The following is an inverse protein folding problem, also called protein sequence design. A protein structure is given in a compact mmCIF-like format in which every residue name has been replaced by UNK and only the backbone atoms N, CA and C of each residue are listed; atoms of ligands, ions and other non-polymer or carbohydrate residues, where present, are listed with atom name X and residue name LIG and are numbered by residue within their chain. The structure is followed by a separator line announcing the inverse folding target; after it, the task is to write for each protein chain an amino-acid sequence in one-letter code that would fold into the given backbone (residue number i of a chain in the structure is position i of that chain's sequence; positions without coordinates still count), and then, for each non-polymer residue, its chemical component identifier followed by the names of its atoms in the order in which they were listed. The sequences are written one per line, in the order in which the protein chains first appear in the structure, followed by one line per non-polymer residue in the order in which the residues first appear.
data_IF_281353631691
#
_entry.id   IF_281353631691
#
_cell.length_a   1.000
_cell.length_b   1.000
_cell.length_c   1.000
_cell.angle_alpha   90.00
_cell.angle_beta   90.00
_cell.angle_gamma   90.00
#
_symmetry.space_group_name_H-M   'P 1'
#
loop_
_entity.id
_entity.type
_entity.pdbx_description
1 polymer ?
#
# COMPACT_ATOMS: atom_id res chain seq x y z
N UNK A 1 39.01 -8.13 9.38
CA UNK A 1 38.09 -7.17 8.56
C UNK A 1 37.85 -7.68 7.26
N UNK A 2 36.67 -7.86 6.93
CA UNK A 2 36.65 -7.26 5.54
C UNK A 2 35.21 -7.06 5.51
N UNK A 3 34.35 -6.23 4.71
CA UNK A 3 32.74 -5.69 4.27
C UNK A 3 32.53 -6.40 2.86
N UNK A 4 31.82 -7.33 3.06
CA UNK A 4 31.12 -7.38 1.33
C UNK A 4 29.95 -6.48 1.39
N UNK A 5 30.35 -5.22 0.67
CA UNK A 5 29.35 -4.47 0.36
C UNK A 5 28.69 -4.67 -1.23
N UNK A 6 27.45 -5.69 -0.88
CA UNK A 6 26.51 -6.36 -2.19
C UNK A 6 26.33 -4.86 -2.37
N UNK A 7 26.27 -4.24 -3.96
CA UNK A 7 25.78 -3.28 -4.17
C UNK A 7 24.40 -4.16 -5.14
N UNK A 8 22.70 -3.62 -4.79
CA UNK A 8 21.68 -4.12 -5.14
C UNK A 8 21.70 -2.98 -6.67
N UNK A 9 22.28 -4.30 -7.70
CA UNK A 9 21.95 -3.20 -8.83
C UNK A 9 20.41 -2.57 -9.33
N UNK A 10 19.94 -1.70 -9.67
CA UNK A 10 18.73 -1.00 -9.95
C UNK A 10 18.19 -2.37 -11.20
N UNK A 11 16.71 -2.30 -11.14
CA UNK A 11 15.72 -3.28 -11.88
C UNK A 11 16.03 -2.47 -13.10
N UNK A 12 16.26 -1.31 -13.24
CA UNK A 12 15.78 -0.21 -14.35
C UNK A 12 17.26 -0.62 -15.16
N UNK A 13 18.05 -1.54 -14.77
CA UNK A 13 19.08 -1.49 -16.08
C UNK A 13 19.50 -3.32 -16.22
N UNK A 14 18.02 -3.68 -15.88
CA UNK A 14 18.30 -5.26 -16.20
C UNK A 14 17.03 -5.39 -17.86
N UNK A 15 17.72 -6.38 -18.72
CA UNK A 15 17.01 -6.69 -20.04
C UNK A 15 15.74 -7.04 -19.64
N UNK A 16 14.74 -6.81 -20.28
CA UNK A 16 13.03 -7.15 -19.82
C UNK A 16 12.48 -8.72 -20.35
N UNK A 17 13.84 -9.43 -20.92
CA UNK A 17 13.47 -10.61 -20.77
C UNK A 17 14.04 -11.55 -19.57
N UNK A 18 14.80 -11.20 -18.76
CA UNK A 18 15.36 -11.59 -17.49
C UNK A 18 14.37 -12.85 -16.72
N UNK A 19 14.87 -13.49 -15.92
CA UNK A 19 13.98 -14.43 -15.32
C UNK A 19 13.06 -13.20 -14.40
N UNK A 20 13.74 -12.15 -13.95
CA UNK A 20 13.09 -11.07 -12.74
C UNK A 20 11.52 -11.09 -13.33
N UNK A 21 11.49 -10.18 -14.52
CA UNK A 21 10.30 -9.61 -15.07
C UNK A 21 9.86 -10.66 -16.01
N UNK A 22 10.15 -12.08 -15.68
CA UNK A 22 9.09 -13.08 -15.94
C UNK A 22 8.59 -13.54 -14.62
N UNK A 23 9.00 -13.97 -13.98
CA UNK A 23 8.35 -14.29 -12.47
C UNK A 23 7.50 -13.15 -11.70
N UNK A 24 8.06 -11.35 -11.93
CA UNK A 24 6.83 -10.86 -11.58
C UNK A 24 5.94 -10.76 -12.30
N UNK A 25 5.97 -10.94 -13.67
CA UNK A 25 4.77 -11.40 -14.53
C UNK A 25 4.07 -12.19 -13.95
N UNK A 26 4.49 -13.24 -13.56
CA UNK A 26 3.51 -14.18 -12.98
C UNK A 26 2.66 -14.51 -11.37
N UNK A 27 3.82 -13.46 -10.49
CA UNK A 27 3.47 -13.06 -9.56
C UNK A 27 2.31 -12.13 -9.89
N UNK A 28 2.34 -11.10 -11.19
CA UNK A 28 0.97 -10.25 -11.44
C UNK A 28 -0.09 -10.39 -11.94
N UNK A 29 -0.04 -11.82 -12.67
CA UNK A 29 -1.00 -12.92 -13.27
C UNK A 29 -1.91 -13.60 -12.05
N UNK A 30 -0.64 -13.85 -11.31
CA UNK A 30 -1.64 -14.89 -9.86
C UNK A 30 -2.13 -13.58 -8.80
N UNK A 31 -2.34 -12.71 -8.80
CA UNK A 31 -2.13 -11.02 -8.21
C UNK A 31 -3.81 -10.80 -8.85
N UNK A 32 -3.90 -10.44 -10.07
CA UNK A 32 -4.85 -10.76 -11.13
C UNK A 32 -6.34 -11.88 -11.07
N UNK A 33 -5.57 -12.79 -10.93
CA UNK A 33 -6.17 -14.12 -10.66
C UNK A 33 -6.98 -13.90 -9.08
N UNK A 34 -6.39 -13.35 -8.41
CA UNK A 34 -6.54 -13.05 -6.31
C UNK A 34 -7.80 -12.51 -6.16
N UNK A 35 -7.92 -11.69 -7.06
CA UNK A 35 -8.34 -9.84 -7.36
C UNK A 35 -9.66 -10.61 -8.52
N UNK A 36 -9.44 -11.50 -9.08
CA UNK A 36 -10.77 -11.82 -10.10
C UNK A 36 -10.42 -11.10 -11.49
N UNK A 37 -10.64 -12.10 -12.62
CA UNK A 37 -10.96 -12.10 -13.85
C UNK A 37 -12.36 -11.66 -13.89
N UNK A 38 -13.36 -12.16 -13.34
CA UNK A 38 -14.78 -12.10 -13.60
C UNK A 38 -15.40 -10.90 -12.45
N UNK A 39 -14.92 -10.26 -11.82
CA UNK A 39 -15.39 -9.19 -11.12
C UNK A 39 -15.96 -8.29 -11.75
N UNK A 40 -17.22 -8.49 -12.32
CA UNK A 40 -18.34 -7.52 -12.93
C UNK A 40 -18.71 -6.68 -11.83
N UNK A 41 -18.34 -6.49 -10.10
CA UNK A 41 -18.75 -5.86 -9.03
C UNK A 41 -17.92 -4.54 -9.76
N UNK A 42 -18.88 -3.41 -9.90
CA UNK A 42 -18.13 -2.25 -9.56
C UNK A 42 -17.54 -1.63 -8.42
N UNK A 43 -17.51 -2.13 -7.09
CA UNK A 43 -16.71 -1.93 -6.50
C UNK A 43 -15.54 -1.99 -6.41
N UNK A 44 -14.60 -2.70 -7.20
CA UNK A 44 -13.48 -2.39 -7.08
C UNK A 44 -12.96 -2.56 -8.71
N UNK A 45 -12.82 -1.37 -8.87
CA UNK A 45 -12.06 -0.64 -10.13
C UNK A 45 -10.31 -0.44 -10.05
N UNK A 46 -9.65 -1.25 -10.34
CA UNK A 46 -8.46 -1.49 -10.74
C UNK A 46 -7.66 -0.53 -11.45
N UNK A 47 -6.98 0.57 -11.07
CA UNK A 47 -6.66 1.47 -12.01
C UNK A 47 -5.13 0.47 -12.65
N UNK A 48 -5.51 -0.09 -13.62
CA UNK A 48 -4.06 -0.57 -14.61
C UNK A 48 -3.05 0.21 -14.56
N UNK A 49 -1.97 0.55 -14.58
CA UNK A 49 -0.75 1.39 -14.93
C UNK A 49 -0.47 -0.04 -16.45
N UNK A 50 0.37 0.23 -17.07
CA UNK A 50 0.92 -0.54 -18.31
C UNK A 50 1.92 -1.84 -17.77
N UNK A 51 1.98 -3.15 -17.65
CA UNK A 51 3.09 -3.64 -16.89
C UNK A 51 3.17 -4.26 -18.75
N UNK A 52 4.78 -2.76 -19.01
CA UNK A 52 5.75 -2.77 -19.88
C UNK A 52 6.76 -2.20 -19.63
N UNK A 53 7.85 -2.56 -19.15
CA UNK A 53 9.03 -1.90 -18.49
C UNK A 53 9.03 -1.06 -17.76
N UNK A 54 8.18 -0.90 -16.75
CA UNK A 54 8.07 0.12 -15.39
C UNK A 54 8.19 -0.51 -14.66
N UNK A 55 9.29 0.19 -13.20
CA UNK A 55 9.63 -0.38 -12.04
C UNK A 55 8.10 0.15 -11.15
N UNK A 56 8.03 -0.65 -10.16
CA UNK A 56 6.94 -0.38 -8.76
C UNK A 56 5.97 0.50 -8.87
N UNK A 57 4.51 0.86 -8.71
CA UNK A 57 4.02 1.75 -8.90
C UNK A 57 2.80 1.26 -8.05
N UNK A 58 2.59 2.89 -7.60
CA UNK A 58 0.62 2.56 -6.63
C UNK A 58 1.45 2.42 -5.08
N UNK A 59 0.53 3.53 -4.43
CA UNK A 59 0.33 3.26 -2.94
C UNK A 59 -1.19 4.05 -2.36
N UNK A 60 -1.65 3.21 -2.49
CA UNK A 60 -3.61 4.58 -2.01
C UNK A 60 -4.27 3.95 -1.97
N UNK A 61 -4.90 3.97 -0.38
CA UNK A 61 -6.53 3.63 -0.27
C UNK A 61 -7.71 3.91 -0.32
N UNK A 62 -8.45 4.49 -0.64
CA UNK A 62 -9.79 5.40 -0.33
C UNK A 62 -10.74 4.57 -0.64
N UNK A 63 -11.63 4.20 0.84
CA UNK A 63 -12.94 4.08 0.73
C UNK A 63 -14.01 4.97 0.94
N UNK A 64 -15.14 4.96 0.49
CA UNK A 64 -16.25 6.05 0.78
C UNK A 64 -16.02 7.29 0.35
N UNK A 65 -15.66 7.74 -0.77
CA UNK A 65 -16.02 9.32 -0.91
C UNK A 65 -17.32 9.29 -2.39
N UNK A 66 -18.06 9.27 -2.17
CA UNK A 66 -18.80 10.35 -2.70
C UNK A 66 -18.37 11.72 -2.66
N UNK A 67 -18.50 12.49 -3.26
CA UNK A 67 -18.75 14.40 -3.50
C UNK A 67 -17.08 14.73 -2.88
N UNK A 68 -16.19 13.93 -3.06
CA UNK A 68 -14.77 15.03 -3.48
C UNK A 68 -13.54 14.72 -3.93
N UNK A 69 -12.48 15.60 -3.80
CA UNK A 69 -11.12 15.34 -4.53
C UNK A 69 -11.23 16.62 -5.97
N UNK A 70 -11.65 17.46 -5.72
CA UNK A 70 -11.20 18.58 -6.85
C UNK A 70 -9.94 19.24 -7.01
N UNK A 71 -9.72 18.94 -8.18
CA UNK A 71 -8.14 18.98 -8.89
C UNK A 71 -6.79 18.48 -8.51
N UNK A 72 -6.32 17.13 -9.34
CA UNK A 72 -4.98 17.23 -9.50
C UNK A 72 -4.32 15.48 -8.81
N UNK A 73 -3.00 15.00 -8.83
CA UNK A 73 -2.51 13.90 -8.49
C UNK A 73 -1.65 13.81 -6.70
N UNK A 74 -1.56 12.82 -6.20
CA UNK A 74 -0.19 12.17 -5.34
C UNK A 74 1.24 11.59 -5.82
N UNK A 75 2.12 12.40 -6.21
CA UNK A 75 3.68 11.94 -5.75
C UNK A 75 4.48 12.29 -6.48
N UNK A 76 5.81 12.82 -5.54
CA UNK A 76 6.83 13.67 -6.18
C UNK A 76 7.75 12.42 -6.68
N UNK A 77 8.01 11.36 -5.96
CA UNK A 77 9.11 10.16 -6.54
C UNK A 77 8.52 9.53 -7.43
N UNK A 78 7.04 9.34 -8.80
CA UNK A 78 7.13 8.75 -9.25
C UNK A 78 7.22 10.06 -10.57
N UNK A 79 7.37 9.46 -11.73
CA UNK A 79 7.79 10.01 -13.07
C UNK A 79 6.79 10.58 -13.74
N UNK A 80 6.82 12.10 -14.11
CA UNK A 80 6.06 13.08 -14.17
C UNK A 80 5.02 11.62 -15.55
N UNK A 81 5.56 11.36 -16.32
CA UNK A 81 4.73 10.23 -17.14
C UNK A 81 3.69 9.42 -16.14
N UNK A 82 4.06 8.46 -14.92
CA UNK A 82 3.31 7.98 -13.94
C UNK A 82 1.77 8.61 -13.52
N UNK A 83 2.20 9.85 -13.01
CA UNK A 83 1.56 10.39 -12.05
C UNK A 83 0.27 10.77 -13.79
N UNK A 84 0.73 11.32 -14.35
CA UNK A 84 -0.11 12.29 -15.80
C UNK A 84 -0.85 10.17 -16.06
N UNK A 85 -0.20 9.70 -16.31
CA UNK A 85 -1.03 8.41 -16.18
C UNK A 85 -1.91 7.67 -15.49
N UNK A 86 -1.73 7.72 -14.36
CA UNK A 86 -2.45 7.25 -12.87
C UNK A 86 -3.57 8.41 -13.11
N UNK A 87 -3.28 10.19 -13.48
CA UNK A 87 -4.54 10.94 -13.33
C UNK A 87 -5.74 10.83 -14.18
N UNK A 88 -5.23 10.52 -15.22
CA UNK A 88 -6.34 10.00 -16.78
C UNK A 88 -6.88 8.60 -16.54
N UNK A 89 -6.56 7.57 -15.56
CA UNK A 89 -7.48 6.26 -15.21
C UNK A 89 -8.07 7.24 -13.88
N UNK A 90 -7.79 7.58 -13.07
CA UNK A 90 -8.76 8.14 -11.63
C UNK A 90 -9.84 9.26 -12.73
N UNK A 91 -9.10 10.16 -13.34
CA UNK A 91 -10.24 10.92 -14.22
C UNK A 91 -11.52 10.19 -15.14
N UNK A 92 -10.88 8.82 -15.82
CA UNK A 92 -11.82 8.09 -16.63
C UNK A 92 -12.87 7.29 -15.48
N UNK A 93 -12.73 7.58 -14.12
CA UNK A 93 -13.19 6.58 -13.63
C UNK A 93 -14.29 7.63 -12.64
N UNK A 94 -14.23 9.23 -13.25
CA UNK A 94 -15.20 9.59 -12.50
C UNK A 94 -15.22 9.95 -11.01
N UNK A 95 -13.79 9.67 -11.24
CA UNK A 95 -13.40 10.04 -9.61
C UNK A 95 -12.71 11.31 -9.23
N UNK A 96 -13.13 12.30 -8.72
CA UNK A 96 -12.71 13.52 -8.83
C UNK A 96 -10.94 13.89 -8.45
N UNK A 97 -10.20 14.26 -8.17
CA UNK A 97 -8.42 14.31 -8.71
C UNK A 97 -8.00 15.55 -7.84
N UNK A 98 -6.89 15.00 -6.82
CA UNK A 98 -6.42 16.09 -6.07
C UNK A 98 -4.57 15.75 -5.87
N UNK A 99 -4.18 17.16 -6.09
CA UNK A 99 -2.13 17.01 -6.19
C UNK A 99 -1.68 17.84 -4.75
N UNK A 100 -0.51 17.67 -5.29
CA UNK A 100 0.56 17.96 -4.61
C UNK A 100 1.51 18.76 -5.54
N UNK A 101 0.94 20.48 -6.01
CA UNK A 101 1.35 20.91 -6.70
C UNK A 101 3.11 21.97 -5.54
N UNK A 102 2.75 22.33 -4.71
CA UNK A 102 4.22 22.89 -3.88
C UNK A 102 4.90 22.03 -4.15
N UNK A 103 6.17 22.75 -4.74
CA UNK A 103 6.88 22.35 -4.75
C UNK A 103 8.65 21.86 -3.76
N UNK A 104 7.99 22.57 -2.44
CA UNK A 104 8.53 21.73 -0.89
C UNK A 104 8.32 20.61 -0.18
N UNK A 105 7.12 20.25 -1.10
CA UNK A 105 5.81 19.10 -0.57
C UNK A 105 6.37 17.47 -0.98
N UNK A 106 6.73 16.56 0.21
CA UNK A 106 6.54 15.59 -0.89
C UNK A 106 5.69 14.45 -0.07
N UNK A 107 5.69 12.95 -0.49
CA UNK A 107 4.58 12.07 -0.11
C UNK A 107 4.48 11.42 -1.33
N UNK A 108 4.78 9.78 -0.82
CA UNK A 108 4.65 8.75 -1.59
C UNK A 108 3.33 8.05 -0.35
N UNK A 109 2.18 7.58 -1.26
CA UNK A 109 1.31 6.81 -0.48
C UNK A 109 1.92 5.51 -0.01
N UNK A 110 2.50 5.20 0.19
CA UNK A 110 3.70 3.83 0.80
C UNK A 110 3.63 4.58 1.97
N UNK A 111 3.63 5.70 2.61
CA UNK A 111 3.95 5.91 4.13
C UNK A 111 2.40 6.21 4.73
N UNK A 112 1.52 6.14 3.94
CA UNK A 112 -0.22 6.61 4.02
C UNK A 112 -0.72 5.62 4.65
N UNK A 113 -1.32 5.52 6.02
CA UNK A 113 -2.11 3.95 6.32
C UNK A 113 -3.31 4.77 6.85
N UNK A 114 -4.38 4.45 6.01
CA UNK A 114 -5.79 4.89 6.15
C UNK A 114 -6.66 3.82 7.27
N UNK A 115 -7.05 4.32 8.61
CA UNK A 115 -7.27 3.58 9.42
C UNK A 115 -8.69 2.63 9.15
N UNK A 116 -9.86 3.35 8.72
CA UNK A 116 -11.48 3.99 8.27
C UNK A 116 -11.67 4.96 9.15
N UNK A 117 -11.40 5.41 10.17
CA UNK A 117 -11.37 6.17 10.83
C UNK A 117 -10.29 7.86 10.64
N UNK A 118 -8.89 7.20 10.15
CA UNK A 118 -7.82 8.77 10.58
C UNK A 118 -6.79 8.30 9.81
N UNK A 119 -5.87 9.21 9.24
CA UNK A 119 -4.91 8.79 8.94
C UNK A 119 -3.78 8.54 9.45
N UNK A 120 -2.58 8.03 9.69
CA UNK A 120 -1.44 8.00 10.02
C UNK A 120 0.04 8.06 8.98
N UNK A 121 0.78 9.30 9.09
CA UNK A 121 1.70 9.68 7.56
C UNK A 121 2.87 9.68 8.51
N UNK A 122 3.57 8.51 7.61
CA UNK A 122 5.50 8.46 7.54
C UNK A 122 5.95 9.60 7.67
N UNK A 123 6.87 10.29 8.43
CA UNK A 123 7.72 11.15 7.92
C UNK A 123 9.02 10.10 7.93
N UNK A 124 9.30 10.38 6.33
CA UNK A 124 10.02 9.18 5.65
C UNK A 124 11.36 10.28 4.91
N UNK A 125 12.19 9.09 4.18
CA UNK A 125 12.87 10.30 3.22
C UNK A 125 12.16 10.23 1.85
N UNK A 126 11.16 10.19 2.06
CA UNK A 126 9.75 10.15 0.64
C UNK A 126 8.63 11.06 1.27
N UNK A 127 8.46 11.46 2.25
CA UNK A 127 7.15 12.07 2.79
C UNK A 127 7.54 12.95 3.79
N UNK A 128 7.48 14.07 3.08
CA UNK A 128 7.59 15.67 4.58
C UNK A 128 6.80 15.88 4.94
N UNK A 129 6.61 16.79 6.27
CA UNK A 129 5.97 17.31 7.10
C UNK A 129 5.07 18.27 6.04
N UNK A 130 5.47 18.91 4.89
CA UNK A 130 4.77 19.66 4.22
C UNK A 130 3.87 18.52 3.38
N UNK A 131 4.48 18.05 3.14
CA UNK A 131 3.06 16.42 2.11
C UNK A 131 1.99 16.33 3.25
N UNK A 132 2.64 15.88 4.61
CA UNK A 132 1.45 15.27 5.75
C UNK A 132 0.27 16.83 5.54
N UNK A 133 0.90 17.76 6.30
CA UNK A 133 0.01 18.69 5.90
C UNK A 133 -1.04 19.03 4.74
N UNK A 134 -0.49 19.06 3.71
CA UNK A 134 -1.48 18.77 1.83
C UNK A 134 -2.39 18.15 2.23
N UNK A 135 -2.09 16.58 2.75
CA UNK A 135 -2.82 15.33 2.92
C UNK A 135 -4.22 15.89 3.81
N UNK A 136 -3.46 16.63 4.89
CA UNK A 136 -4.45 16.89 6.32
C UNK A 136 -5.65 18.05 5.51
N UNK A 137 -5.55 18.94 4.54
CA UNK A 137 -6.12 19.89 4.27
C UNK A 137 -7.02 19.12 3.14
N UNK A 138 -6.29 17.62 2.39
CA UNK A 138 -7.29 17.31 1.38
C UNK A 138 -8.53 16.84 2.24
N UNK A 139 -8.10 15.60 3.66
CA UNK A 139 -8.91 14.85 4.28
C UNK A 139 -9.64 15.70 5.49
N UNK A 140 -10.21 16.67 5.20
CA UNK A 140 -10.77 17.73 6.34
C UNK A 140 -11.66 16.99 7.42
N UNK A 141 -12.25 15.76 6.51
CA UNK A 141 -13.58 14.60 7.97
C UNK A 141 -12.19 13.93 8.69
N UNK A 142 -11.28 13.77 8.56
CA UNK A 142 -10.28 12.92 9.20
C UNK A 142 -8.95 13.42 9.95
N UNK A 143 -8.88 13.03 11.02
CA UNK A 143 -7.85 13.50 11.78
C UNK A 143 -6.56 13.04 11.15
N UNK A 144 -5.17 13.85 10.98
CA UNK A 144 -3.88 13.25 10.41
C UNK A 144 -3.34 13.48 11.16
N UNK A 145 -2.31 12.35 11.71
CA UNK A 145 -0.93 11.80 12.53
C UNK A 145 -0.16 11.26 11.93
N UNK A 146 0.80 12.71 12.24
CA UNK A 146 2.70 11.79 11.56
C UNK A 146 3.22 11.17 12.60
N UNK A 147 4.21 10.23 11.71
CA UNK A 147 4.98 9.11 12.66
C UNK A 147 6.09 9.07 11.90
N UNK A 148 7.47 9.09 12.89
CA UNK A 148 8.75 9.43 12.52
C UNK A 148 9.22 7.21 12.01
N UNK A 149 9.71 7.23 10.59
CA UNK A 149 10.13 6.31 9.59
C UNK A 149 11.43 6.21 9.74
N UNK A 150 12.40 5.84 10.05
CA UNK A 150 14.01 5.98 10.09
C UNK A 150 14.70 4.82 9.51
N UNK A 151 14.10 3.60 9.80
CA UNK A 151 14.71 2.46 9.17
C UNK A 151 14.21 1.59 8.19
N UNK A 152 13.21 2.11 7.76
CA UNK A 152 12.40 1.41 6.66
C UNK A 152 12.05 2.63 5.65
N UNK A 153 11.55 2.00 4.60
CA UNK A 153 11.37 2.50 3.46
C UNK A 153 9.95 4.06 3.26
N UNK A 154 9.14 3.12 3.88
CA UNK A 154 7.97 4.04 4.19
C UNK A 154 7.20 3.11 5.71
N UNK A 155 6.20 4.01 6.16
CA UNK A 155 5.85 3.35 7.15
C UNK A 155 5.01 1.93 6.92
N UNK A 156 4.26 2.02 5.71
CA UNK A 156 3.44 0.67 5.12
C UNK A 156 4.66 -1.01 4.68
N UNK A 157 5.94 -0.51 4.98
CA UNK A 157 7.17 -1.55 5.05
C UNK A 157 6.97 -2.32 6.22
N UNK A 158 6.28 -2.31 7.09
CA UNK A 158 6.36 -2.86 8.73
C UNK A 158 4.73 -3.01 9.21
N UNK A 159 4.06 -2.27 8.17
CA UNK A 159 2.20 -2.24 8.95
C UNK A 159 1.19 -1.87 7.58
N UNK A 160 0.05 -2.85 7.61
CA UNK A 160 -0.95 -2.65 6.96
C UNK A 160 -2.33 -2.68 8.01
N UNK A 161 -3.75 -2.48 7.39
CA UNK A 161 -4.71 -2.77 7.80
C UNK A 161 -5.22 -4.01 7.75
N UNK A 162 -5.44 -5.12 8.65
CA UNK A 162 -5.85 -6.33 7.96
C UNK A 162 -7.15 -6.83 8.51
N UNK A 163 -7.69 -5.51 9.54
CA UNK A 163 -9.26 -5.87 9.10
C UNK A 163 -9.84 -5.15 9.57
N UNK A 164 -11.66 -4.70 9.95
CA UNK A 164 -12.02 -3.45 10.53
C UNK A 164 -10.92 -3.31 11.98
N UNK A 165 -10.99 -2.26 12.42
CA UNK A 165 -10.16 -1.83 13.63
C UNK A 165 -8.48 -2.70 13.71
N UNK A 166 -8.37 -3.33 13.16
CA UNK A 166 -7.08 -4.12 13.29
C UNK A 166 -6.31 -3.85 12.16
N UNK A 167 -5.10 -3.50 12.94
CA UNK A 167 -3.79 -3.49 12.56
C UNK A 167 -2.59 -4.37 12.21
N UNK A 168 -2.26 -4.90 11.27
CA UNK A 168 -1.02 -5.95 11.22
C UNK A 168 0.24 -5.04 11.03
N UNK A 169 0.90 -5.58 12.04
CA UNK A 169 2.21 -5.01 12.60
C UNK A 169 3.50 -5.91 12.55
N UNK A 170 4.19 -5.39 12.19
CA UNK A 170 5.86 -5.85 12.42
C UNK A 170 6.02 -6.02 13.36
N UNK A 171 7.40 -6.74 13.80
CA UNK A 171 7.99 -7.69 15.68
C UNK A 171 9.01 -6.56 15.77
N UNK A 172 9.41 -5.75 14.85
CA UNK A 172 11.22 -5.64 15.19
C UNK A 172 10.87 -4.20 15.85
N UNK A 173 11.85 -3.52 16.53
CA UNK A 173 11.85 -2.71 17.56
C UNK A 173 11.45 -0.96 16.37
N UNK A 174 11.66 -0.75 15.45
CA UNK A 174 11.15 0.56 14.98
C UNK A 174 9.72 0.40 14.52
N UNK A 175 9.59 -1.37 14.04
CA UNK A 175 8.16 -1.52 14.19
C UNK A 175 6.99 -1.50 15.16
N UNK A 176 7.33 -1.36 16.32
CA UNK A 176 6.47 -1.67 17.55
C UNK A 176 6.73 -0.01 18.30
N UNK A 177 7.91 0.61 17.61
CA UNK A 177 8.08 2.26 18.32
C UNK A 177 7.07 2.80 17.32
N UNK A 178 6.95 2.72 16.32
CA UNK A 178 5.99 3.48 14.88
C UNK A 178 4.77 3.03 15.48
N UNK A 179 4.35 1.77 16.14
CA UNK A 179 2.57 1.73 16.69
C UNK A 179 2.45 2.15 17.86
N UNK A 180 3.35 2.13 18.88
CA UNK A 180 3.45 2.95 19.94
C UNK A 180 2.98 4.25 19.78
N UNK A 181 3.72 5.05 18.93
CA UNK A 181 3.37 6.22 18.55
C UNK A 181 1.76 6.52 18.32
N UNK A 182 1.64 5.88 17.00
CA UNK A 182 0.12 5.88 16.70
C UNK A 182 -0.79 5.68 17.28
N UNK A 183 -0.13 4.71 18.50
CA UNK A 183 -1.34 4.50 19.55
C UNK A 183 -1.64 5.59 20.68
N UNK A 184 -0.67 6.49 20.44
CA UNK A 184 -0.48 7.50 21.58
C UNK A 184 -0.80 8.81 20.78
N UNK A 185 -1.12 8.93 19.78
CA UNK A 185 -1.40 9.96 18.79
C UNK A 185 -3.19 9.71 18.20
N UNK A 186 -4.21 8.87 18.98
CA UNK A 186 -5.14 8.92 18.56
C UNK A 186 -5.98 8.37 19.79
N UNK A 187 -7.29 9.24 19.81
CA UNK A 187 -8.26 8.17 20.89
C UNK A 187 -9.00 7.04 20.25
N UNK A 188 -8.53 6.26 19.41
CA UNK A 188 -8.95 5.25 18.59
C UNK A 188 -8.20 3.72 19.01
N UNK A 189 -8.88 2.67 19.95
CA UNK A 189 -8.27 1.90 20.25
C UNK A 189 -8.14 0.70 19.27
N UNK A 190 -7.36 1.02 18.62
CA UNK A 190 -6.80 -0.47 17.63
C UNK A 190 -6.51 -1.78 17.96
N UNK A 191 -7.02 -3.44 17.47
CA UNK A 191 -6.24 -4.04 17.88
C UNK A 191 -5.44 -4.53 16.75
N UNK A 192 -4.40 -5.20 17.11
CA UNK A 192 -3.29 -5.25 16.26
C UNK A 192 -2.69 -7.24 16.19
N UNK A 193 -2.62 -7.56 15.01
CA UNK A 193 -2.00 -8.36 14.62
C UNK A 193 -0.53 -8.50 14.35
N UNK A 194 0.35 -8.91 15.27
CA UNK A 194 2.14 -8.79 15.64
C UNK A 194 2.25 -10.01 14.87
N UNK A 195 3.02 -9.88 13.62
CA UNK A 195 3.49 -10.68 12.78
C UNK A 195 5.19 -11.04 13.31
N UNK A 196 5.78 -11.72 13.39
CA UNK A 196 7.40 -11.72 13.40
C UNK A 196 8.04 -11.24 12.16
N UNK A 197 7.87 -11.46 10.61
CA UNK A 197 8.42 -10.29 9.84
C UNK A 197 7.68 -9.28 9.31
N UNK A 198 8.60 -8.12 9.82
CA UNK A 198 8.22 -6.38 9.24
C UNK A 198 7.58 -6.74 7.44
N UNK A 199 8.35 -7.09 6.86
CA UNK A 199 7.56 -7.00 5.40
C UNK A 199 6.26 -8.29 5.33
N UNK A 200 6.33 -8.91 6.21
CA UNK A 200 4.69 -10.01 5.82
C UNK A 200 3.37 -8.77 6.52
N UNK A 201 4.03 -7.84 7.42
CA UNK A 201 2.96 -6.85 8.01
C UNK A 201 2.10 -6.13 6.72
N UNK A 202 2.98 -5.98 5.35
CA UNK A 202 2.38 -5.48 4.54
C UNK A 202 1.07 -6.30 3.96
N UNK A 203 -0.36 -6.58 4.13
CA UNK A 203 -1.26 -7.16 3.50
C UNK A 203 -2.54 -6.59 3.01
N UNK A 204 -3.27 -6.72 2.45
CA UNK A 204 -4.47 -5.92 1.56
C UNK A 204 -5.84 -6.51 2.31
N UNK A 205 -6.36 -6.08 3.20
CA UNK A 205 -7.74 -6.16 3.68
C UNK A 205 -9.07 -5.59 2.91
N UNK A 206 -9.79 -6.41 2.45
CA UNK A 206 -11.00 -6.17 1.66
C UNK A 206 -12.03 -6.43 2.48
N UNK A 207 -13.26 -5.68 1.95
CA UNK A 207 -14.60 -6.57 2.46
C UNK A 207 -15.23 -6.69 1.36
N UNK A 208 -15.74 -7.65 0.93
CA UNK A 208 -16.37 -7.96 -0.56
C UNK A 208 -17.76 -8.71 -0.10
N UNK A 209 -18.99 -8.52 -1.12
CA UNK A 209 -20.10 -8.44 -0.75
C UNK A 209 -20.66 -9.73 -0.61
N UNK A 210 -20.12 -10.69 -1.33
CA UNK A 210 -20.55 -12.24 -1.45
C UNK A 210 -19.29 -13.11 -0.88
N UNK A 211 -18.44 -12.69 -0.35
CA UNK A 211 -16.85 -13.06 0.49
C UNK A 211 -16.98 -12.68 2.08
N UNK A 212 -17.12 -11.45 2.22
CA UNK A 212 -17.19 -10.98 3.78
C UNK A 212 -15.83 -10.42 3.55
N UNK A 213 -15.05 -10.48 4.80
CA UNK A 213 -13.51 -10.45 5.22
C UNK A 213 -12.96 -10.97 3.77
N UNK A 214 -12.09 -10.47 3.47
CA UNK A 214 -10.69 -11.14 2.81
C UNK A 214 -9.58 -10.54 2.73
N UNK A 215 -8.62 -11.18 2.94
CA UNK A 215 -6.88 -10.52 3.71
C UNK A 215 -5.90 -11.00 2.38
N UNK A 216 -5.52 -10.44 1.59
CA UNK A 216 -4.20 -10.76 0.81
C UNK A 216 -2.90 -11.05 1.43
N UNK A 217 -2.19 -11.77 1.98
CA UNK A 217 -0.97 -12.23 2.81
C UNK A 217 0.04 -12.52 1.87
N UNK A 218 1.10 -12.51 2.45
CA UNK A 218 2.64 -13.40 2.41
C UNK A 218 2.22 -14.47 2.51
N UNK A 219 3.13 -15.19 1.33
CA UNK A 219 2.69 -16.74 0.78
C UNK A 219 3.31 -17.54 2.00
N UNK A 220 3.03 -18.30 2.28
CA UNK A 220 4.15 -19.39 3.71
C UNK A 220 5.26 -19.61 2.83
N UNK A 221 5.25 -20.03 2.01
CA UNK A 221 7.05 -20.50 1.43
C UNK A 221 7.87 -19.09 1.72
N UNK A 222 7.25 -18.00 1.40
CA UNK A 222 8.24 -16.58 1.86
C UNK A 222 8.25 -16.14 3.26
N UNK A 223 7.56 -16.40 3.99
CA UNK A 223 7.24 -15.90 5.62
C UNK A 223 6.14 -16.79 6.22
N UNK A 224 6.97 -18.16 6.75
CA UNK A 224 6.38 -19.31 6.93
C UNK A 224 5.65 -18.92 8.51
N UNK A 225 6.15 -18.50 9.78
CA UNK A 225 6.08 -18.27 10.54
C UNK A 225 4.92 -16.61 10.98
N UNK A 226 4.76 -15.75 10.00
CA UNK A 226 4.13 -14.99 9.85
C UNK A 226 2.75 -15.41 8.99
N UNK A 227 3.19 -16.27 8.36
CA UNK A 227 1.42 -16.99 7.60
C UNK A 227 0.49 -17.92 8.97
N UNK A 228 1.54 -18.74 9.59
CA UNK A 228 0.80 -18.85 10.60
C UNK A 228 0.49 -18.09 12.09
N UNK A 229 0.58 -16.85 11.85
CA UNK A 229 -0.14 -15.81 12.28
C UNK A 229 -1.54 -15.56 11.66
N UNK A 230 -1.98 -15.25 10.44
CA UNK A 230 -2.95 -15.14 9.40
C UNK A 230 -3.63 -16.32 9.21
N UNK A 231 -3.22 -17.33 9.56
CA UNK A 231 -4.03 -18.74 9.83
C UNK A 231 -5.07 -18.58 11.02
N UNK A 232 -4.96 -18.01 12.12
CA UNK A 232 -5.66 -17.77 13.29
C UNK A 232 -6.69 -17.06 12.90
N UNK A 233 -6.97 -15.83 11.80
CA UNK A 233 -7.95 -15.12 11.50
C UNK A 233 -9.09 -16.30 10.90
N UNK A 234 -9.83 -16.71 11.73
CA UNK A 234 -11.30 -18.00 11.20
C UNK A 234 -12.22 -16.87 10.80
N UNK A 235 -12.03 -15.83 10.85
CA UNK A 235 -13.29 -15.01 10.24
C UNK A 235 -13.01 -14.05 8.80
N UNK A 236 -11.89 -14.18 8.41
CA UNK A 236 -11.09 -13.84 7.03
C UNK A 236 -10.84 -15.34 6.05
N UNK A 237 -11.37 -14.67 4.98
CA UNK A 237 -10.73 -15.66 3.59
C UNK A 237 -9.20 -14.92 3.50
N UNK A 238 -8.75 -15.97 3.84
CA UNK A 238 -7.14 -15.97 3.66
C UNK A 238 -6.61 -16.20 2.52
N UNK A 239 -5.87 -15.43 1.53
CA UNK A 239 -5.44 -15.76 0.42
C UNK A 239 -3.79 -15.23 0.25
N UNK A 240 -3.06 -16.40 0.12
CA UNK A 240 -1.62 -16.53 0.03
C UNK A 240 -1.06 -16.05 -1.28
N UNK A 241 -0.48 -14.91 -1.31
CA UNK A 241 0.32 -14.13 -2.80
C UNK A 241 1.74 -13.92 -2.31
N UNK A 242 2.78 -14.66 -3.24
CA UNK A 242 4.02 -14.36 -3.72
C UNK A 242 4.50 -13.07 -3.88
N UNK A 243 5.54 -12.71 -3.63
CA UNK A 243 6.12 -11.36 -3.79
C UNK A 243 7.49 -11.05 -3.60
N UNK A 244 8.08 -11.94 -3.95
CA UNK A 244 9.73 -12.37 -3.57
C UNK A 244 10.33 -11.55 -4.52
N UNK A 245 9.91 -11.12 -5.83
CA UNK A 245 10.85 -10.94 -6.89
C UNK A 245 10.49 -9.17 -6.70
N UNK A 246 9.43 -8.54 -6.08
CA UNK A 246 8.93 -7.24 -5.90
C UNK A 246 9.62 -6.23 -4.81
N UNK A 247 9.79 -7.49 -3.43
CA UNK A 247 10.50 -7.07 -2.79
C UNK A 247 11.87 -7.32 -2.83
N UNK A 248 12.59 -7.61 -3.81
CA UNK A 248 13.99 -7.33 -4.09
C UNK A 248 13.92 -5.71 -4.37
N UNK A 249 13.13 -5.22 -5.08
CA UNK A 249 13.48 -3.94 -5.40
C UNK A 249 12.60 -3.10 -4.39
N UNK A 250 12.12 -3.27 -2.98
CA UNK A 250 11.41 -2.89 -2.04
C UNK A 250 10.23 -2.44 -2.48
N UNK A 251 9.37 -2.83 -3.22
CA UNK A 251 7.68 -3.42 -3.43
C UNK A 251 7.14 -4.29 -2.74
N UNK A 252 6.29 -3.95 -1.54
CA UNK A 252 5.35 -5.14 -0.94
C UNK A 252 4.37 -4.93 -0.98
N UNK A 253 2.77 -5.66 -0.92
CA UNK A 253 1.53 -6.31 -1.60
C UNK A 253 1.30 -4.95 -1.85
N UNK A 254 0.75 -4.09 -0.68
CA UNK A 254 0.01 -2.86 -1.15
C UNK A 254 1.18 -1.85 -2.33
N UNK A 255 1.72 -1.73 -2.23
CA UNK A 255 2.79 -1.42 -3.56
C UNK A 255 2.63 -1.76 -4.89
N UNK A 256 1.30 -2.30 -5.36
CA UNK A 256 0.94 -3.08 -6.68
C UNK A 256 -0.27 -2.60 -6.67
N UNK A 257 -1.41 -1.53 -5.97
CA UNK A 257 -2.29 -1.30 -6.16
C UNK A 257 -2.96 -0.16 -5.91
N UNK A 258 -4.02 1.16 -6.49
CA UNK A 258 -4.93 1.60 -5.62
C UNK A 258 -6.28 0.88 -6.04
N UNK A 259 -7.08 0.64 -4.39
CA UNK A 259 -8.51 0.65 -4.37
C UNK A 259 -9.19 1.84 -4.56
N UNK A 260 -10.25 1.38 -5.06
CA UNK A 260 -11.24 2.49 -5.05
C UNK A 260 -12.75 1.58 -5.39
N UNK A 261 -13.38 2.10 -4.35
CA UNK A 261 -14.54 1.97 -4.02
C UNK A 261 -15.61 2.81 -4.51
N UNK A 262 -15.84 2.44 -6.22
CA UNK A 262 -17.05 3.14 -6.55
C UNK A 262 -18.45 2.88 -6.07
N UNK A 263 -19.38 3.50 -5.40
CA UNK A 263 -20.75 3.12 -5.48
C UNK A 263 -21.66 3.04 -7.02
N UNK A 264 -21.91 2.30 -7.14
CA UNK A 264 -22.67 2.84 -8.51
C UNK A 264 -24.13 3.65 -7.99
N UNK A 265 -24.29 5.12 -8.67
CA UNK A 265 -25.46 4.94 -8.36
C UNK A 265 -26.67 4.83 -9.82
N UNK A 266 -27.63 4.39 -9.02
CA UNK A 266 -28.64 3.48 -10.08
C UNK A 266 -29.82 4.54 -9.97
#
# INVERSE_FOLDING_TARGET
MLRGSHAKARASSLPLDTPFFRTTKASGESWEGAMGRDTKDPAICLAKGMLKGFNCLNDMYFWKFSKFFNDTLFSKQLSFKQVETMKRVLESLNLNIVEMVDENATLDGGDVLFTGREFFVGLSRRTNQRGAEILADTFKDYAVSTVPVHDSLHLKSFCSMAGPNLIAIGSSEAAQKALKTMQQMSDHRYDKLTVPDDPAANCIYLNIPSKGHVLLHRAPEEYPESAKVFEKLKDHMLIPIANTELEKVDGSLTCCSVLINKTSEL
#
